data_IF_610884139474
#
_entry.id   IF_610884139474
#
_cell.length_a   1.000
_cell.length_b   1.000
_cell.length_c   1.000
_cell.angle_alpha   90.00
_cell.angle_beta   90.00
_cell.angle_gamma   90.00
#
_symmetry.space_group_name_H-M   'P 1'
#
loop_
_entity.id
_entity.type
_entity.pdbx_description
1 polymer ?
#
# COMPACT_ATOMS: atom_id res chain seq x y z
N UNK A 1 -16.06 3.37 -22.79
CA UNK A 1 -15.66 4.77 -22.36
C UNK A 1 -16.29 5.08 -20.78
N UNK A 2 -14.82 4.91 -19.69
CA UNK A 2 -15.31 4.32 -18.05
C UNK A 2 -15.20 6.19 -18.12
N UNK A 3 -15.70 7.40 -18.02
CA UNK A 3 -16.34 8.59 -17.14
C UNK A 3 -14.92 8.19 -16.14
N UNK A 4 -13.67 9.17 -15.68
CA UNK A 4 -13.17 9.51 -14.94
C UNK A 4 -13.69 11.04 -14.38
N UNK A 5 -14.47 10.87 -13.80
CA UNK A 5 -15.47 12.29 -13.19
C UNK A 5 -14.98 13.29 -12.66
N UNK A 6 -13.95 12.54 -11.24
CA UNK A 6 -13.87 13.53 -10.02
C UNK A 6 -12.37 13.00 -10.05
N UNK A 7 -11.17 14.18 -10.84
CA UNK A 7 -10.38 15.00 -10.51
C UNK A 7 -10.37 14.99 -9.13
N UNK A 8 -9.96 14.68 -7.87
CA UNK A 8 -10.36 15.30 -6.76
C UNK A 8 -8.83 15.86 -6.15
N UNK A 9 -8.73 17.17 -5.95
CA UNK A 9 -7.47 17.93 -5.43
C UNK A 9 -7.79 17.59 -4.00
N UNK A 10 -5.83 17.18 -3.84
CA UNK A 10 -5.60 17.15 -2.65
C UNK A 10 -5.99 17.70 -1.32
N UNK A 11 -6.22 18.79 -1.60
CA UNK A 11 -7.21 19.98 -0.91
C UNK A 11 -7.82 19.35 -0.43
N UNK A 12 -8.95 18.34 -0.37
CA UNK A 12 -9.69 18.05 -0.31
C UNK A 12 -9.65 17.29 1.19
N UNK A 13 -8.44 16.36 1.04
CA UNK A 13 -8.39 15.34 2.44
C UNK A 13 -7.69 16.28 3.18
N UNK A 14 -8.38 15.88 4.72
CA UNK A 14 -7.67 16.41 6.02
C UNK A 14 -6.23 15.84 6.21
N UNK A 15 -5.62 16.45 7.02
CA UNK A 15 -4.29 16.09 7.29
C UNK A 15 -3.71 14.57 8.12
N UNK A 16 -4.70 13.72 8.18
CA UNK A 16 -4.27 12.35 8.87
C UNK A 16 -5.45 11.72 7.08
N UNK A 17 -5.73 12.04 6.35
CA UNK A 17 -5.90 11.19 5.16
C UNK A 17 -4.68 11.79 4.41
N UNK A 18 -4.20 13.09 4.14
CA UNK A 18 -2.74 13.14 3.68
C UNK A 18 -1.84 12.34 4.01
N UNK A 19 -1.71 12.21 5.52
CA UNK A 19 -0.43 11.51 6.09
C UNK A 19 -1.09 9.47 5.64
N UNK A 20 -2.27 9.17 5.85
CA UNK A 20 -2.56 8.20 5.45
C UNK A 20 -2.00 7.42 4.05
N UNK A 21 -2.14 8.61 2.79
CA UNK A 21 -1.88 8.18 1.37
C UNK A 21 -0.62 8.19 0.96
N UNK A 22 0.55 9.05 1.83
CA UNK A 22 1.44 9.18 1.99
C UNK A 22 2.00 8.08 2.48
N UNK A 23 1.78 7.03 4.02
CA UNK A 23 2.19 6.16 4.19
C UNK A 23 2.13 4.75 3.56
N UNK A 24 0.86 4.70 2.80
CA UNK A 24 0.71 3.87 1.61
C UNK A 24 1.26 3.94 0.29
N UNK A 25 1.30 5.00 -0.27
CA UNK A 25 3.05 5.02 -1.03
C UNK A 25 4.12 4.90 -0.81
N UNK A 26 4.35 5.33 0.34
CA UNK A 26 6.15 4.48 0.91
C UNK A 26 6.19 3.07 1.08
N UNK A 27 4.67 2.41 1.42
CA UNK A 27 4.73 0.90 1.89
C UNK A 27 5.04 0.41 -0.08
N UNK A 28 4.07 1.01 -0.97
CA UNK A 28 3.79 0.45 -2.16
C UNK A 28 5.22 1.08 -2.69
N UNK A 29 6.32 1.87 -2.43
CA UNK A 29 7.62 2.49 -3.17
C UNK A 29 8.51 0.79 -2.15
N UNK A 30 8.50 0.57 -1.54
CA UNK A 30 9.03 -0.36 -1.00
C UNK A 30 8.87 -1.87 -1.08
N UNK A 31 7.70 -2.28 -1.75
CA UNK A 31 7.32 -3.68 -2.14
C UNK A 31 7.55 -3.67 -3.59
N UNK A 32 7.97 -2.35 -4.47
CA UNK A 32 8.29 -2.67 -5.65
C UNK A 32 9.45 -2.63 -6.11
N UNK A 33 10.29 -2.54 -5.01
CA UNK A 33 11.90 -2.50 -4.94
C UNK A 33 12.14 -4.35 -4.66
N UNK A 34 11.30 -4.80 -3.84
CA UNK A 34 11.55 -5.89 -3.46
C UNK A 34 10.59 -7.26 -4.36
N UNK A 35 10.26 -7.02 -4.95
CA UNK A 35 9.22 -7.70 -5.97
C UNK A 35 8.45 -8.67 -5.35
N UNK A 36 9.13 -9.75 -4.31
CA UNK A 36 8.23 -10.89 -3.41
C UNK A 36 8.63 -10.55 -2.37
N UNK A 37 7.88 -10.64 -1.32
CA UNK A 37 8.37 -10.99 -0.03
C UNK A 37 7.17 -11.11 1.04
N UNK A 38 7.48 -12.27 2.05
CA UNK A 38 7.22 -13.19 2.52
C UNK A 38 6.01 -12.13 3.93
N UNK A 39 5.15 -12.40 4.15
CA UNK A 39 4.54 -11.04 4.74
C UNK A 39 4.60 -11.02 5.87
N UNK A 40 4.75 -11.41 7.29
CA UNK A 40 4.93 -11.38 8.34
C UNK A 40 6.18 -10.79 8.72
N UNK A 41 7.35 -11.02 7.69
CA UNK A 41 8.70 -10.45 7.34
C UNK A 41 8.93 -9.45 7.37
N UNK A 42 7.77 -8.84 6.50
CA UNK A 42 7.36 -7.61 6.10
C UNK A 42 6.86 -6.75 6.78
N UNK A 43 5.91 -7.11 7.67
CA UNK A 43 4.73 -6.75 8.89
C UNK A 43 5.81 -6.18 9.90
N UNK A 44 6.78 -7.16 10.18
CA UNK A 44 7.33 -7.10 11.49
C UNK A 44 8.65 -5.83 10.94
N UNK A 45 9.11 -5.91 9.92
CA UNK A 45 10.77 -4.49 9.62
C UNK A 45 9.64 -3.38 9.20
N UNK A 46 8.49 -3.54 8.70
CA UNK A 46 7.54 -1.91 8.77
C UNK A 46 7.16 -1.52 10.29
N UNK A 47 6.86 -2.44 10.83
CA UNK A 47 6.51 -2.47 12.35
C UNK A 47 7.64 -1.64 13.31
N UNK A 48 8.73 -1.98 13.03
CA UNK A 48 9.87 -2.18 13.82
C UNK A 48 10.88 -0.35 13.09
N UNK A 49 10.61 -0.48 11.46
CA UNK A 49 11.78 0.58 11.35
C UNK A 49 10.68 1.97 10.93
N UNK A 50 9.12 1.64 10.91
CA UNK A 50 8.48 3.08 10.71
C UNK A 50 7.38 3.31 12.04
N UNK A 51 8.00 2.01 12.82
CA UNK A 51 6.63 2.35 14.23
C UNK A 51 5.39 2.23 13.90
N UNK A 52 4.73 1.31 12.78
CA UNK A 52 3.60 1.42 12.51
C UNK A 52 3.21 -0.14 12.76
N UNK A 53 1.93 0.15 13.63
CA UNK A 53 1.40 -1.59 14.06
C UNK A 53 1.13 -2.39 12.91
N UNK A 54 1.73 -3.49 13.04
CA UNK A 54 1.28 -4.26 11.95
C UNK A 54 -0.60 -4.52 11.50
N UNK A 55 -1.54 -4.13 12.45
CA UNK A 55 -2.87 -4.38 11.79
C UNK A 55 -3.27 -3.08 10.78
N UNK A 56 -2.37 -1.78 11.41
CA UNK A 56 -2.66 -0.66 10.11
C UNK A 56 -1.55 -0.78 8.77
N UNK A 57 -0.40 -1.38 9.22
CA UNK A 57 0.09 -2.29 7.62
C UNK A 57 -0.48 -2.87 6.86
N UNK A 58 -1.41 -4.23 7.29
CA UNK A 58 -2.53 -5.05 6.72
C UNK A 58 -3.46 -3.96 5.95
N UNK A 59 -4.00 -3.31 7.21
CA UNK A 59 -5.20 -2.39 6.19
C UNK A 59 -4.23 -1.50 5.01
N UNK A 60 -3.25 -1.18 4.87
CA UNK A 60 -2.47 -0.53 3.68
C UNK A 60 -2.49 -1.51 2.85
N UNK A 61 -2.05 -2.52 3.29
CA UNK A 61 -1.53 -3.41 2.15
C UNK A 61 -3.18 -4.23 1.33
N UNK A 62 -4.61 -3.84 2.30
CA UNK A 62 -5.49 -4.42 1.72
C UNK A 62 -5.62 -3.19 0.69
N UNK A 63 -5.62 -2.26 1.10
CA UNK A 63 -5.87 -1.20 -0.01
C UNK A 63 -4.88 -1.52 -1.30
N UNK A 64 -3.76 -1.72 -1.38
CA UNK A 64 -2.81 -1.75 -2.14
C UNK A 64 -3.28 -3.33 -2.95
N UNK A 65 -3.84 -4.06 -2.66
CA UNK A 65 -4.38 -5.21 -2.60
C UNK A 65 -6.06 -5.16 -3.70
N UNK A 66 -6.52 -4.63 -3.31
CA UNK A 66 -7.94 -3.52 -3.57
C UNK A 66 -7.64 -2.69 -4.69
N UNK A 67 -6.57 -1.73 -5.13
CA UNK A 67 -6.32 -1.23 -5.99
C UNK A 67 -5.41 -1.90 -7.32
N UNK A 68 -5.48 -3.53 -7.08
CA UNK A 68 -4.50 -4.36 -7.86
C UNK A 68 -3.13 -3.52 -7.94
N UNK A 69 -2.66 -2.82 -6.88
CA UNK A 69 -0.91 -3.23 -6.97
C UNK A 69 -0.18 -4.35 -6.79
N UNK A 70 -1.23 -5.21 -5.52
CA UNK A 70 -0.27 -6.78 -5.11
C UNK A 70 -1.32 -7.42 -5.15
N UNK A 71 -0.61 -8.40 -4.53
CA UNK A 71 -1.60 -9.96 -4.33
C UNK A 71 -0.79 -10.43 -2.97
N UNK A 72 -1.75 -11.01 -2.62
CA UNK A 72 -1.59 -11.83 -0.99
C UNK A 72 -1.43 -12.75 -1.22
N UNK A 73 -0.99 -13.88 -1.48
CA UNK A 73 -1.14 -15.25 -1.84
C UNK A 73 0.11 -16.66 -0.77
N UNK A 74 -0.47 -17.48 -0.27
CA UNK A 74 0.61 -18.16 0.55
C UNK A 74 1.34 -17.79 1.40
N UNK A 75 0.85 -16.44 1.89
CA UNK A 75 1.72 -15.59 2.84
C UNK A 75 2.80 -14.81 2.78
N UNK A 76 2.88 -14.80 1.14
CA UNK A 76 4.10 -13.75 0.53
C UNK A 76 2.90 -12.47 0.06
N UNK A 77 3.92 -11.43 -0.24
CA UNK A 77 2.91 -10.00 -1.33
C UNK A 77 3.93 -10.41 -3.11
N UNK A 78 3.39 -10.07 -3.16
CA UNK A 78 3.30 -10.52 -4.93
C UNK A 78 3.32 -8.89 -5.40
N UNK A 79 4.02 -8.29 -6.42
CA UNK A 79 3.80 -7.18 -7.14
C UNK A 79 3.11 -7.85 -8.28
N UNK A 80 1.93 -7.12 -9.00
CA UNK A 80 1.42 -7.01 -10.06
C UNK A 80 1.82 -6.63 -10.99
N UNK A 81 2.46 -6.80 -12.63
CA UNK A 81 2.71 -5.81 -13.25
C UNK A 81 2.25 -5.04 -13.86
N UNK A 82 0.60 -5.08 -13.74
CA UNK A 82 -0.06 -3.95 -14.68
C UNK A 82 -0.09 -2.37 -13.95
N UNK A 83 0.36 -1.88 -14.15
CA UNK A 83 -0.04 -0.47 -14.89
C UNK A 83 1.31 0.70 -14.92
N UNK A 84 1.41 0.55 -16.47
CA UNK A 84 1.87 1.80 -17.30
C UNK A 84 1.21 2.60 -17.72
#
# INVERSE_FOLDING_TARGET
MSENIYWMDDSILDPFQMKKRKRIESIKNMLTKLKEVNLNLFLAKVSINCGINESTVRKYLQALETDGYIEIKNGKIILKSNQT
#
